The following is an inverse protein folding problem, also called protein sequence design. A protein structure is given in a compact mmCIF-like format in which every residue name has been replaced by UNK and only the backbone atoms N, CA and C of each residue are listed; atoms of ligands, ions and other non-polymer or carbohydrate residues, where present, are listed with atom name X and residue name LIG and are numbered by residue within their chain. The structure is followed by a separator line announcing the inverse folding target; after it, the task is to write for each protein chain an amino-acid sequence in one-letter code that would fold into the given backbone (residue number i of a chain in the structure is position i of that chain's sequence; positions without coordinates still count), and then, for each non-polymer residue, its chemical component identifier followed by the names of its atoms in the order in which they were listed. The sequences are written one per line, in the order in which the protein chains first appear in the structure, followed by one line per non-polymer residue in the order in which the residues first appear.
data_IF_793067271482
#
_entry.id   IF_793067271482
#
_cell.length_a   1.000
_cell.length_b   1.000
_cell.length_c   1.000
_cell.angle_alpha   90.00
_cell.angle_beta   90.00
_cell.angle_gamma   90.00
#
_symmetry.space_group_name_H-M   'P 1'
#
loop_
_entity.id
_entity.type
_entity.pdbx_description
1 polymer ?
#
# COMPACT_ATOMS: atom_id res chain seq x y z
N UNK A 1 -8.45 45.76 -8.52
CA UNK A 1 -8.55 44.42 -8.33
C UNK A 1 -8.79 43.61 -9.44
N UNK A 2 -8.14 43.77 -10.65
CA UNK A 2 -8.06 42.31 -11.64
C UNK A 2 -6.89 42.18 -11.54
N UNK A 3 -5.86 42.41 -10.92
CA UNK A 3 -4.26 42.20 -10.70
C UNK A 3 -4.07 40.91 -10.02
N UNK A 4 -5.03 40.96 -8.94
CA UNK A 4 -4.82 39.27 -7.75
C UNK A 4 -5.77 38.49 -8.62
N UNK A 5 -6.53 38.25 -9.69
CA UNK A 5 -7.23 37.07 -10.01
C UNK A 5 -6.29 36.55 -11.24
N UNK A 6 -4.88 37.12 -11.66
CA UNK A 6 -4.11 36.85 -12.41
C UNK A 6 -3.07 35.54 -11.43
N UNK A 7 -2.52 36.42 -10.67
CA UNK A 7 -1.80 36.21 -9.56
C UNK A 7 -2.22 34.61 -9.47
N UNK A 8 -3.42 34.59 -8.88
CA UNK A 8 -3.74 33.14 -8.77
C UNK A 8 -3.82 31.73 -10.00
N UNK A 9 -4.30 32.23 -10.78
CA UNK A 9 -4.19 31.32 -11.82
C UNK A 9 -3.02 31.26 -12.35
N UNK A 10 -2.02 32.22 -12.41
CA UNK A 10 -0.34 31.41 -12.81
C UNK A 10 -0.32 30.54 -11.50
N UNK A 11 -0.15 30.63 -10.45
CA UNK A 11 0.29 29.99 -9.44
C UNK A 11 -1.01 28.54 -9.35
N UNK A 12 -2.16 28.47 -9.88
CA UNK A 12 -2.50 27.13 -10.01
C UNK A 12 -2.13 26.66 -11.42
N UNK A 13 -1.74 27.33 -12.34
CA UNK A 13 -0.80 26.58 -13.40
C UNK A 13 0.46 26.04 -13.52
N UNK A 14 1.27 26.94 -12.09
CA UNK A 14 2.36 26.12 -11.93
C UNK A 14 2.98 25.00 -10.75
N UNK A 15 1.63 24.83 -10.17
CA UNK A 15 1.30 23.75 -9.35
C UNK A 15 0.49 22.43 -9.66
N UNK A 16 -0.18 22.81 -11.33
CA UNK A 16 -0.54 21.69 -11.91
C UNK A 16 0.83 21.03 -12.76
N UNK A 17 1.43 22.10 -13.28
CA UNK A 17 2.72 21.63 -14.11
C UNK A 17 3.52 20.85 -13.12
N UNK A 18 4.38 21.21 -11.75
CA UNK A 18 5.20 20.44 -10.85
C UNK A 18 4.43 19.30 -10.58
N UNK A 19 2.68 18.70 -10.26
CA UNK A 19 2.66 17.79 -10.32
C UNK A 19 2.89 17.16 -11.60
N UNK A 20 2.54 17.35 -12.69
CA UNK A 20 2.58 16.72 -13.44
C UNK A 20 4.49 16.18 -14.07
N UNK A 21 5.01 16.86 -13.73
CA UNK A 21 6.77 16.84 -13.49
C UNK A 21 6.72 15.89 -13.06
N UNK A 22 6.29 15.64 -11.55
CA UNK A 22 7.07 14.47 -10.75
C UNK A 22 6.01 13.61 -10.56
N UNK A 23 5.35 13.46 -11.87
CA UNK A 23 5.03 11.78 -12.30
C UNK A 23 5.65 11.43 -13.16
N UNK A 24 6.29 12.16 -13.90
CA UNK A 24 7.56 11.34 -15.19
C UNK A 24 8.74 11.45 -14.52
N UNK A 25 9.62 12.16 -13.47
CA UNK A 25 10.47 11.61 -12.55
C UNK A 25 10.43 10.23 -11.77
N UNK A 26 9.12 9.94 -11.59
CA UNK A 26 8.93 8.57 -10.62
C UNK A 26 9.12 7.32 -11.16
N UNK A 27 8.93 7.78 -12.86
CA UNK A 27 8.99 6.64 -13.86
C UNK A 27 10.86 6.15 -14.45
N UNK A 28 11.09 6.69 -14.48
CA UNK A 28 12.57 6.99 -14.86
C UNK A 28 13.61 6.12 -14.10
N UNK A 29 13.27 6.76 -12.35
CA UNK A 29 14.06 6.02 -11.34
C UNK A 29 13.22 4.73 -11.03
N UNK A 30 12.64 3.98 -11.24
CA UNK A 30 12.21 2.53 -11.23
C UNK A 30 13.04 1.74 -12.01
N UNK A 31 13.19 2.33 -13.15
CA UNK A 31 13.66 1.76 -14.50
C UNK A 31 16.02 1.83 -14.63
N UNK A 32 16.21 2.63 -13.52
CA UNK A 32 17.71 2.46 -13.92
C UNK A 32 18.30 1.70 -12.51
N UNK A 33 17.88 1.12 -11.65
CA UNK A 33 18.14 0.39 -10.90
C UNK A 33 18.26 -1.27 -11.31
N UNK A 34 18.28 -1.62 -12.61
CA UNK A 34 17.94 -3.05 -13.22
C UNK A 34 18.58 -3.33 -14.05
N UNK A 35 19.72 -2.88 -14.76
CA UNK A 35 20.57 -3.10 -15.57
C UNK A 35 22.11 -2.64 -15.82
N UNK A 36 22.61 -2.66 -14.49
CA UNK A 36 24.09 -2.30 -14.50
C UNK A 36 25.08 -3.38 -13.44
N UNK A 37 24.91 -4.74 -13.68
CA UNK A 37 25.45 -5.93 -13.09
C UNK A 37 25.73 -6.87 -14.08
N UNK A 38 26.06 -6.86 -15.38
CA UNK A 38 26.79 -7.56 -16.15
C UNK A 38 28.21 -6.49 -16.75
N UNK A 39 29.24 -6.76 -16.29
CA UNK A 39 30.87 -7.78 -16.78
C UNK A 39 31.37 -7.04 -15.55
N UNK A 40 32.38 -8.33 -15.25
CA UNK A 40 34.03 -8.46 -14.64
C UNK A 40 34.06 -8.89 -13.31
N UNK A 41 34.02 -10.31 -13.59
CA UNK A 41 35.14 -10.95 -12.67
C UNK A 41 35.92 -10.44 -11.02
N UNK A 42 35.35 -11.56 -10.26
CA UNK A 42 36.15 -12.11 -9.54
C UNK A 42 35.34 -13.68 -9.07
N UNK A 43 36.19 -14.65 -9.15
CA UNK A 43 36.21 -15.84 -8.49
C UNK A 43 36.23 -15.62 -7.30
N UNK A 44 35.73 -15.85 -6.33
CA UNK A 44 35.14 -15.66 -4.85
C UNK A 44 34.40 -17.21 -4.70
N UNK A 45 34.64 -17.96 -3.41
CA UNK A 45 33.44 -18.59 -3.38
C UNK A 45 32.08 -18.08 -3.09
N UNK A 46 30.96 -18.56 -3.82
CA UNK A 46 29.73 -18.22 -4.07
C UNK A 46 29.21 -18.84 -3.01
N UNK A 47 29.28 -18.02 -1.77
CA UNK A 47 27.98 -17.69 -1.22
C UNK A 47 26.78 -17.29 -2.04
N UNK A 48 26.25 -18.02 -2.11
CA UNK A 48 24.76 -17.56 -2.89
C UNK A 48 24.09 -16.90 -1.92
N UNK A 49 23.21 -15.77 -2.15
CA UNK A 49 22.42 -14.35 -1.76
C UNK A 49 22.07 -15.70 -0.99
N UNK A 50 22.57 -14.95 0.85
CA UNK A 50 21.28 -15.27 1.94
C UNK A 50 20.18 -15.27 1.54
N UNK A 51 19.15 -15.95 1.68
CA UNK A 51 18.02 -16.36 1.17
C UNK A 51 17.19 -15.48 2.54
N UNK A 52 17.24 -14.11 2.71
CA UNK A 52 16.54 -13.40 3.48
C UNK A 52 15.10 -14.22 3.81
N UNK A 53 15.14 -15.42 4.74
CA UNK A 53 14.25 -16.13 5.16
C UNK A 53 12.82 -14.71 5.39
N UNK A 54 11.96 -14.99 4.16
CA UNK A 54 10.66 -13.84 4.17
C UNK A 54 10.40 -14.92 5.72
N UNK A 55 9.90 -14.21 6.78
CA UNK A 55 9.19 -14.52 7.73
C UNK A 55 8.07 -15.45 7.37
N UNK A 56 8.21 -16.71 7.50
CA UNK A 56 7.36 -17.64 7.14
C UNK A 56 5.74 -17.12 7.95
N UNK A 57 4.91 -17.11 7.38
CA UNK A 57 3.56 -16.55 7.75
C UNK A 57 3.29 -17.37 8.84
N UNK A 58 3.13 -16.72 10.15
CA UNK A 58 3.18 -17.11 11.67
C UNK A 58 1.74 -17.64 11.79
N UNK A 59 1.65 -18.56 12.22
CA UNK A 59 -0.04 -19.29 12.53
C UNK A 59 -0.94 -18.55 13.58
N UNK A 60 -0.84 -17.26 13.28
CA UNK A 60 -2.17 -16.76 13.42
C UNK A 60 -2.91 -15.85 11.78
N UNK A 61 -4.17 -16.76 11.90
CA UNK A 61 -4.35 -16.78 10.54
C UNK A 61 -4.44 -15.35 9.56
N UNK A 62 -4.26 -15.45 8.49
CA UNK A 62 -3.77 -14.16 7.65
C UNK A 62 -5.25 -13.71 6.91
N UNK A 63 -4.90 -12.40 7.84
CA UNK A 63 -6.45 -11.43 7.82
C UNK A 63 -6.26 -11.07 6.36
N UNK A 64 -5.53 -11.36 5.71
CA UNK A 64 -5.06 -11.08 4.18
C UNK A 64 -6.46 -12.00 3.62
N UNK A 65 -6.18 -13.42 3.80
CA UNK A 65 -7.45 -14.31 2.99
C UNK A 65 -8.68 -14.40 3.95
N UNK A 66 -8.96 -14.12 4.86
CA UNK A 66 -10.17 -14.14 5.66
C UNK A 66 -11.11 -12.84 5.42
N UNK A 67 -10.13 -11.70 4.83
CA UNK A 67 -10.65 -10.41 4.23
C UNK A 67 -10.92 -10.70 2.77
N UNK A 68 -9.88 -11.45 2.03
CA UNK A 68 -10.23 -11.86 0.58
C UNK A 68 -11.41 -12.25 0.77
N UNK A 69 -12.07 -13.34 1.37
CA UNK A 69 -13.51 -13.52 1.02
C UNK A 69 -14.15 -13.20 1.85
N UNK A 70 -14.19 -12.43 2.78
CA UNK A 70 -15.41 -11.68 3.44
C UNK A 70 -15.33 -10.60 2.53
N UNK A 71 -14.62 -10.07 1.35
CA UNK A 71 -14.86 -8.44 0.54
C UNK A 71 -15.34 -8.87 -0.35
N UNK A 72 -15.30 -10.64 -1.38
CA UNK A 72 -15.50 -10.81 -1.91
C UNK A 72 -17.04 -10.28 -3.04
N UNK A 73 -17.94 -9.91 -2.35
CA UNK A 73 -18.99 -9.58 -2.42
C UNK A 73 -19.04 -8.29 -2.86
N UNK A 74 -18.15 -7.25 -2.12
CA UNK A 74 -18.21 -6.09 -2.23
C UNK A 74 -17.33 -5.55 -3.05
N UNK A 75 -18.02 -4.31 -3.84
CA UNK A 75 -17.02 -3.51 -4.90
C UNK A 75 -17.23 -2.31 -4.67
N UNK A 76 -15.99 -1.75 -4.84
CA UNK A 76 -14.92 -1.73 -4.79
C UNK A 76 -14.04 -2.53 -3.66
N UNK A 77 -13.32 -3.48 -4.43
CA UNK A 77 -12.59 -4.42 -3.04
C UNK A 77 -11.74 -4.08 -2.14
N UNK A 78 -11.13 -2.88 -2.99
CA UNK A 78 -9.75 -2.25 -1.83
C UNK A 78 -9.90 -1.93 -1.28
N UNK A 79 -10.51 -0.75 -0.59
CA UNK A 79 -11.30 -0.22 0.29
C UNK A 79 -11.93 -0.97 1.36
N UNK A 80 -12.80 -2.02 1.53
CA UNK A 80 -13.17 -3.47 2.09
C UNK A 80 -11.77 -4.10 2.50
N UNK A 81 -10.88 -4.88 1.73
CA UNK A 81 -9.79 -5.22 2.13
C UNK A 81 -8.84 -4.37 3.24
N UNK A 82 -8.79 -3.22 2.94
CA UNK A 82 -7.87 -2.04 4.17
C UNK A 82 -8.13 -2.09 5.41
N UNK A 83 -10.00 -2.16 5.46
CA UNK A 83 -10.50 -1.30 6.57
C UNK A 83 -10.54 -3.09 7.73
N UNK A 84 -11.19 -3.91 5.98
CA UNK A 84 -11.09 -5.49 7.44
C UNK A 84 -10.00 -5.95 7.90
N UNK A 85 -8.77 -5.63 6.88
CA UNK A 85 -7.35 -5.44 7.87
C UNK A 85 -7.17 -5.10 8.88
N UNK A 86 -7.45 -3.93 8.65
CA UNK A 86 -7.45 -3.07 10.35
C UNK A 86 -8.04 -3.55 11.07
N UNK A 87 -9.66 -3.79 10.91
CA UNK A 87 -10.26 -4.87 11.73
C UNK A 87 -9.56 -5.63 12.74
N UNK A 88 -9.84 -6.40 11.82
CA UNK A 88 -8.96 -8.09 11.71
C UNK A 88 -7.48 -8.17 12.48
N UNK A 89 -7.02 -6.84 12.20
CA UNK A 89 -5.51 -6.70 13.05
C UNK A 89 -5.89 -6.73 14.25
N UNK A 90 -6.72 -6.18 14.60
CA UNK A 90 -7.50 -5.36 15.91
C UNK A 90 -8.17 -6.82 17.16
N UNK A 91 -8.76 -7.13 16.03
CA UNK A 91 -9.66 -7.98 16.94
C UNK A 91 -8.96 -9.88 16.64
N UNK A 92 -8.18 -10.09 15.81
CA UNK A 92 -7.89 -11.06 15.28
C UNK A 92 -8.80 -12.67 14.66
N UNK A 93 -9.85 -11.70 14.07
CA UNK A 93 -11.06 -12.63 13.79
C UNK A 93 -11.48 -11.44 12.71
N UNK A 94 -13.03 -12.27 11.62
CA UNK A 94 -13.38 -11.71 10.74
C UNK A 94 -14.36 -12.35 10.50
N UNK A 95 -16.02 -11.27 10.62
CA UNK A 95 -16.91 -12.61 10.71
C UNK A 95 -17.32 -12.79 9.34
N UNK A 96 -18.18 -13.91 9.33
CA UNK A 96 -18.27 -14.80 7.90
C UNK A 96 -17.75 -16.37 8.23
N UNK A 97 -16.40 -16.64 8.66
CA UNK A 97 -15.82 -17.51 9.21
C UNK A 97 -16.01 -18.01 10.61
N UNK A 98 -16.59 -17.02 11.97
CA UNK A 98 -16.55 -17.03 12.86
C UNK A 98 -17.22 -15.94 13.19
N UNK A 99 -17.75 -16.38 14.89
CA UNK A 99 -18.38 -15.49 16.05
C UNK A 99 -17.32 -14.14 16.25
N UNK A 100 -17.14 -13.00 15.37
CA UNK A 100 -16.25 -12.06 16.60
C UNK A 100 -16.36 -11.06 17.19
N UNK A 101 -16.41 -11.29 18.68
CA UNK A 101 -17.15 -9.98 19.33
C UNK A 101 -16.06 -8.96 19.29
N UNK A 102 -16.59 -7.74 19.53
CA UNK A 102 -15.93 -6.54 19.48
C UNK A 102 -15.81 -5.80 17.61
N UNK A 103 -16.43 -6.71 16.58
CA UNK A 103 -16.72 -6.03 15.13
C UNK A 103 -17.28 -4.82 14.84
N UNK A 104 -16.65 -3.52 15.88
CA UNK A 104 -18.12 -2.84 15.74
C UNK A 104 -16.69 -1.41 14.51
N UNK A 105 -15.74 -0.73 15.40
CA UNK A 105 -15.04 0.27 14.35
C UNK A 105 -13.49 -0.04 15.62
N UNK A 106 -12.73 0.38 14.30
CA UNK A 106 -11.23 0.50 14.66
C UNK A 106 -10.60 1.87 14.47
N UNK A 107 -9.37 2.29 15.18
CA UNK A 107 -8.97 3.53 14.68
C UNK A 107 -7.99 3.14 13.06
N UNK A 108 -8.30 3.68 12.21
CA UNK A 108 -7.63 3.69 10.63
C UNK A 108 -6.96 5.45 10.27
N UNK A 109 -5.69 5.19 10.11
CA UNK A 109 -5.10 6.40 9.64
C UNK A 109 -5.66 8.04 10.73
N UNK A 110 -5.59 7.57 12.02
CA UNK A 110 -6.15 8.59 13.19
C UNK A 110 -7.87 8.83 12.91
N UNK A 111 -8.54 8.21 12.14
CA UNK A 111 -9.92 7.81 12.40
C UNK A 111 -10.77 6.90 12.39
N UNK A 112 -11.50 7.09 13.29
CA UNK A 112 -12.55 6.39 13.74
C UNK A 112 -13.64 5.52 12.43
N UNK A 113 -13.45 4.32 12.32
CA UNK A 113 -14.21 3.50 10.71
C UNK A 113 -14.91 2.35 11.75
N UNK A 114 -16.02 2.03 10.79
CA UNK A 114 -16.60 1.02 11.01
C UNK A 114 -15.83 -0.12 10.16
N UNK A 115 -16.24 -1.15 10.86
CA UNK A 115 -15.48 -2.48 10.14
C UNK A 115 -16.45 -2.78 9.48
N UNK A 116 -16.17 -3.55 7.94
CA UNK A 116 -17.28 -3.72 7.10
C UNK A 116 -18.11 -4.90 7.38
#
# INVERSE_FOLDING_TARGET
MAAMKSMIFLLALMFLVTRLASSVEDIDSVLAQHILHVKSQAKGPVYGPSMARMPSPTKGGNCVEMCAEYCKPTTPKRPCMKTCAACCAKNKCVPKLMKCHDWDKVMFQGKMVNCP
#
